data_IF_247156386937
#
_entry.id   IF_247156386937
#
_cell.length_a   1.000
_cell.length_b   1.000
_cell.length_c   1.000
_cell.angle_alpha   90.00
_cell.angle_beta   90.00
_cell.angle_gamma   90.00
#
_symmetry.space_group_name_H-M   'P 1'
#
loop_
_entity.id
_entity.type
_entity.pdbx_description
1 polymer ?
#
# COMPACT_ATOMS: atom_id res chain seq x y z
N UNK A 1 3.64 12.63 -3.60
CA UNK A 1 4.58 11.35 -3.54
C UNK A 1 4.56 10.66 -4.73
N UNK A 2 5.70 10.15 -4.96
CA UNK A 2 6.20 9.46 -6.44
C UNK A 2 5.69 8.11 -6.39
N UNK A 3 5.11 7.31 -5.00
CA UNK A 3 4.36 6.10 -5.01
C UNK A 3 3.24 6.15 -4.66
N UNK A 4 1.93 5.69 -5.43
CA UNK A 4 0.98 5.75 -5.35
C UNK A 4 0.83 4.17 -5.49
N UNK A 5 -0.80 3.67 -4.74
CA UNK A 5 -1.16 2.75 -5.27
C UNK A 5 -2.35 2.90 -6.03
N UNK A 6 -2.55 1.87 -7.29
CA UNK A 6 -4.05 2.18 -7.87
C UNK A 6 -5.00 1.62 -6.84
N UNK A 7 -6.23 2.42 -7.14
CA UNK A 7 -7.11 2.36 -6.18
C UNK A 7 -7.89 0.64 -6.91
N UNK A 8 -8.06 0.90 -8.08
CA UNK A 8 -8.96 0.05 -8.97
C UNK A 8 -8.02 -1.42 -9.04
N UNK A 9 -6.84 -1.19 -9.03
CA UNK A 9 -5.95 -2.84 -8.77
C UNK A 9 -6.62 -3.60 -7.45
N UNK A 10 -6.95 -2.54 -6.15
CA UNK A 10 -7.12 -3.27 -4.57
C UNK A 10 -8.32 -4.70 -5.02
N UNK A 11 -7.71 -5.88 -4.32
CA UNK A 11 -8.56 -7.16 -4.34
C UNK A 11 -8.57 -7.89 -2.78
N UNK A 12 -9.68 -7.39 -2.29
CA UNK A 12 -9.77 -8.58 -1.25
C UNK A 12 -10.20 -10.11 -1.15
N UNK A 13 -9.49 -10.80 -0.28
CA UNK A 13 -10.02 -12.15 -0.31
C UNK A 13 -10.81 -12.57 1.35
N UNK A 14 -11.71 -13.06 1.28
CA UNK A 14 -11.95 -13.45 2.87
C UNK A 14 -11.07 -15.31 2.86
N UNK A 15 -10.89 -15.28 4.34
CA UNK A 15 -10.38 -16.47 4.38
C UNK A 15 -10.73 -16.39 6.03
N UNK A 16 -10.34 -17.81 6.32
CA UNK A 16 -10.46 -18.43 7.75
C UNK A 16 -10.35 -17.54 8.79
N UNK A 17 -8.95 -16.56 8.44
CA UNK A 17 -8.19 -16.11 9.23
C UNK A 17 -8.59 -14.54 9.14
N UNK A 18 -9.50 -13.86 8.32
CA UNK A 18 -9.81 -12.60 8.12
C UNK A 18 -9.60 -12.26 6.65
N UNK A 19 -9.39 -10.83 5.94
CA UNK A 19 -9.21 -10.55 4.33
C UNK A 19 -7.80 -9.90 4.31
N UNK A 20 -7.37 -10.93 2.88
CA UNK A 20 -6.56 -10.45 2.43
C UNK A 20 -6.61 -9.46 1.44
N UNK A 21 -5.37 -8.64 1.30
CA UNK A 21 -5.72 -7.92 -0.05
C UNK A 21 -4.55 -7.62 -0.53
N UNK A 22 -4.33 -7.32 -1.89
CA UNK A 22 -3.23 -7.14 -2.80
C UNK A 22 -3.95 -5.86 -3.87
N UNK A 23 -2.69 -5.36 -4.14
CA UNK A 23 -2.48 -4.15 -4.81
C UNK A 23 -1.35 -3.30 -5.37
N UNK A 24 -1.43 -3.14 -6.43
CA UNK A 24 -0.74 -2.70 -7.96
C UNK A 24 -0.04 -1.48 -6.88
N UNK A 25 1.26 -1.29 -6.68
CA UNK A 25 1.84 0.07 -6.74
C UNK A 25 2.42 0.63 -8.06
N UNK A 26 2.29 2.07 -7.54
CA UNK A 26 2.52 2.94 -9.54
C UNK A 26 3.46 3.98 -9.06
N UNK A 27 4.38 3.80 -9.47
CA UNK A 27 5.02 5.14 -9.64
C UNK A 27 5.54 6.06 -11.06
N UNK A 28 5.04 7.12 -11.03
CA UNK A 28 4.74 8.23 -12.19
C UNK A 28 3.56 7.14 -12.89
N UNK A 29 2.71 6.70 -12.26
CA UNK A 29 1.81 5.94 -13.36
C UNK A 29 2.69 4.21 -13.94
N UNK A 30 3.04 3.93 -13.58
CA UNK A 30 4.22 2.65 -13.94
C UNK A 30 4.19 1.85 -12.89
N UNK A 31 3.56 0.32 -13.12
CA UNK A 31 3.39 -0.42 -12.09
C UNK A 31 5.07 -0.94 -11.90
N UNK A 32 5.39 -0.68 -10.51
CA UNK A 32 7.04 -1.09 -9.73
C UNK A 32 6.59 -2.45 -9.39
N UNK A 33 5.62 -2.80 -8.52
CA UNK A 33 5.55 -3.84 -7.21
C UNK A 33 4.07 -4.15 -7.19
N UNK A 34 3.95 -5.07 -6.25
CA UNK A 34 2.59 -5.60 -6.15
C UNK A 34 2.62 -5.74 -4.14
N UNK A 35 1.66 -5.08 -4.23
CA UNK A 35 1.66 -5.57 -2.51
C UNK A 35 0.34 -6.74 -1.63
N UNK A 36 1.15 -7.65 -0.84
CA UNK A 36 0.36 -9.07 -0.26
C UNK A 36 0.07 -8.47 1.33
N UNK A 37 -0.97 -8.07 1.44
CA UNK A 37 -1.31 -7.76 2.87
C UNK A 37 -2.26 -9.05 3.72
N UNK A 38 -1.80 -9.58 4.17
CA UNK A 38 -1.95 -11.41 4.72
C UNK A 38 -2.94 -10.67 5.83
N UNK A 39 -3.99 -11.39 6.51
CA UNK A 39 -4.88 -11.33 7.60
C UNK A 39 -3.78 -12.10 8.26
N UNK A 40 -3.38 -12.96 8.59
CA UNK A 40 -2.53 -13.36 9.40
C UNK A 40 -1.31 -12.95 9.45
N UNK A 41 -0.85 -12.43 9.13
CA UNK A 41 0.51 -11.95 9.64
C UNK A 41 0.40 -10.15 9.80
N UNK A 42 1.70 -10.07 10.17
CA UNK A 42 1.81 -8.51 11.05
C UNK A 42 2.67 -7.77 10.04
N UNK A 43 3.05 -8.21 9.25
CA UNK A 43 3.75 -7.60 8.49
C UNK A 43 3.20 -7.68 6.75
N UNK A 44 3.18 -6.73 5.97
CA UNK A 44 2.61 -6.69 4.58
C UNK A 44 4.16 -7.00 3.57
N UNK A 45 3.83 -7.80 2.77
CA UNK A 45 4.67 -8.44 2.02
C UNK A 45 5.02 -7.42 0.93
N UNK A 46 5.83 -7.30 0.07
CA UNK A 46 6.10 -6.30 -1.19
C UNK A 46 6.51 -7.44 -2.19
N UNK A 47 6.30 -7.28 -3.36
CA UNK A 47 7.28 -7.97 -4.73
C UNK A 47 7.32 -6.79 -5.56
N UNK A 48 8.66 -6.47 -6.32
CA UNK A 48 8.97 -5.76 -6.97
C UNK A 48 9.50 -6.15 -8.43
N UNK A 49 9.02 -5.43 -9.45
CA UNK A 49 9.30 -6.18 -10.63
C UNK A 49 10.74 -5.96 -11.02
N UNK A 50 11.81 -5.35 -10.30
CA UNK A 50 13.15 -5.06 -10.45
C UNK A 50 13.74 -5.17 -9.36
N UNK A 51 15.09 -5.84 -9.18
CA UNK A 51 15.85 -5.08 -7.88
C UNK A 51 15.67 -3.37 -7.88
N UNK A 52 16.28 -2.71 -8.74
CA UNK A 52 16.03 -1.23 -8.41
C UNK A 52 14.76 -0.87 -7.92
N UNK A 53 13.91 -1.44 -8.37
CA UNK A 53 12.50 -0.48 -7.95
C UNK A 53 12.24 -0.70 -6.55
N UNK A 54 12.93 -2.13 -5.91
CA UNK A 54 12.72 -2.22 -4.64
C UNK A 54 13.97 -1.38 -3.75
N UNK A 55 14.49 -1.21 -4.26
CA UNK A 55 15.76 -0.07 -3.98
C UNK A 55 15.65 1.28 -3.68
N UNK A 56 14.81 1.71 -4.66
CA UNK A 56 14.21 2.97 -5.07
C UNK A 56 12.85 3.42 -4.07
N UNK A 57 12.06 2.30 -3.84
CA UNK A 57 11.05 2.24 -2.94
C UNK A 57 11.50 2.65 -1.73
N UNK A 58 12.81 1.39 -1.27
CA UNK A 58 12.71 1.34 0.49
C UNK A 58 13.97 2.91 0.43
N UNK A 59 14.63 3.36 -0.19
CA UNK A 59 14.90 4.69 -0.29
C UNK A 59 14.23 6.04 0.22
N UNK A 60 13.09 5.87 -0.36
CA UNK A 60 11.81 6.72 -0.52
C UNK A 60 11.20 6.59 0.93
N UNK A 61 10.94 4.85 1.25
CA UNK A 61 10.30 4.59 2.61
C UNK A 61 11.19 4.99 3.41
N UNK A 62 12.33 5.12 3.75
CA UNK A 62 12.94 5.74 4.61
C UNK A 62 13.12 7.03 5.29
N UNK A 63 12.91 7.89 4.03
CA UNK A 63 13.48 9.48 4.10
C UNK A 63 11.41 9.52 4.48
N UNK A 64 10.41 9.16 4.32
CA UNK A 64 9.16 9.23 4.64
C UNK A 64 8.56 8.50 6.54
N UNK A 65 9.61 7.40 6.63
CA UNK A 65 9.49 7.25 7.76
C UNK A 65 10.34 7.19 9.34
N UNK A 66 11.81 8.24 8.38
CA UNK A 66 12.60 8.04 9.41
C UNK A 66 12.39 9.03 11.00
N UNK A 67 11.02 10.26 10.63
CA UNK A 67 10.55 10.23 12.33
C UNK A 67 9.80 9.72 12.82
N UNK A 68 9.46 8.29 11.99
CA UNK A 68 8.26 7.51 12.86
C UNK A 68 9.43 6.39 13.95
N UNK A 69 10.36 6.22 13.08
CA UNK A 69 11.64 4.88 13.31
C UNK A 69 12.41 5.36 14.13
N UNK A 70 12.77 6.78 14.49
CA UNK A 70 13.94 7.28 14.51
C UNK A 70 15.07 6.67 13.91
N UNK A 71 16.22 6.64 14.49
CA UNK A 71 17.37 6.26 13.54
C UNK A 71 17.01 4.22 13.53
N UNK A 72 17.63 4.83 12.26
CA UNK A 72 17.15 3.52 10.69
C UNK A 72 18.17 2.15 11.28
N UNK A 73 17.61 2.11 12.52
CA UNK A 73 18.47 0.52 12.91
C UNK A 73 17.51 -0.68 12.08
N UNK A 74 16.59 -0.50 12.11
CA UNK A 74 15.86 -1.32 11.01
C UNK A 74 16.20 -1.77 9.60
N UNK A 75 16.17 -2.79 9.29
CA UNK A 75 16.13 -3.32 7.98
C UNK A 75 15.03 -2.65 6.90
N UNK A 76 15.49 -2.62 5.40
CA UNK A 76 15.07 -1.98 4.25
C UNK A 76 13.63 -2.97 4.50
N UNK A 77 13.75 -4.00 4.76
CA UNK A 77 11.78 -5.19 4.48
C UNK A 77 11.02 -4.33 5.44
N UNK A 78 11.56 -3.87 6.62
CA UNK A 78 10.56 -2.92 7.51
C UNK A 78 9.82 -1.68 6.89
N UNK A 79 10.53 -1.11 6.60
CA UNK A 79 10.27 0.59 6.07
C UNK A 79 9.50 -0.02 4.34
N UNK A 80 9.89 -0.99 4.01
CA UNK A 80 9.38 -1.51 3.07
C UNK A 80 7.60 -1.83 2.98
N UNK A 81 7.66 -2.72 4.13
CA UNK A 81 6.35 -3.05 4.62
C UNK A 81 5.37 -1.63 5.12
N UNK A 82 5.84 -1.09 6.03
CA UNK A 82 5.15 0.16 6.73
C UNK A 82 5.01 1.36 5.81
N UNK A 83 6.01 1.43 4.86
CA UNK A 83 4.96 2.22 3.57
C UNK A 83 4.66 1.88 3.19
N UNK A 84 4.62 0.77 2.39
CA UNK A 84 3.22 0.04 1.31
C UNK A 84 1.91 -0.13 3.03
N UNK A 85 2.15 -0.23 3.60
CA UNK A 85 0.91 -0.41 4.36
C UNK A 85 0.30 0.73 4.46
N UNK A 86 1.42 1.86 4.79
CA UNK A 86 0.67 3.17 4.45
C UNK A 86 -0.14 4.12 3.18
N UNK A 87 0.79 3.36 2.33
CA UNK A 87 0.11 3.82 0.97
C UNK A 87 -1.70 2.89 1.06
N UNK A 88 -1.74 1.82 1.02
CA UNK A 88 -2.43 0.71 0.68
C UNK A 88 -3.83 1.31 1.81
N UNK A 89 -3.55 1.72 3.02
CA UNK A 89 -4.38 2.31 3.85
C UNK A 89 -4.95 3.40 3.36
N UNK A 90 -4.16 4.40 2.79
CA UNK A 90 -4.24 5.91 1.99
C UNK A 90 -5.38 5.69 0.55
N UNK A 91 -5.01 4.00 -0.12
CA UNK A 91 -5.54 4.31 -1.47
C UNK A 91 -7.15 3.63 -0.28
N UNK A 92 -7.30 2.75 0.34
CA UNK A 92 -8.67 2.13 0.93
C UNK A 92 -9.39 3.60 1.51
N UNK A 93 -8.75 4.37 2.06
CA UNK A 93 -9.71 5.54 2.71
C UNK A 93 -10.30 6.48 1.09
N UNK A 94 -9.42 6.31 0.13
CA UNK A 94 -10.01 7.13 -1.17
C UNK A 94 -11.26 6.17 -1.52
N UNK A 95 -10.88 5.37 -1.43
CA UNK A 95 -12.17 4.22 -2.32
C UNK A 95 -13.70 4.55 -1.19
N UNK A 96 -12.98 4.23 -0.03
CA UNK A 96 -14.53 4.30 0.74
C UNK A 96 -14.88 5.81 0.73
N UNK A 97 -14.28 6.70 0.68
CA UNK A 97 -14.62 8.34 -0.11
C UNK A 97 -15.57 8.18 -0.99
N UNK A 98 -15.08 7.34 -2.14
CA UNK A 98 -15.77 7.76 -3.33
C UNK A 98 -16.91 6.25 -3.32
N UNK A 99 -16.96 5.56 -2.61
CA UNK A 99 -18.23 4.73 -2.36
C UNK A 99 -19.31 5.51 -1.67
N UNK A 100 -18.87 6.41 -0.59
CA UNK A 100 -19.70 7.41 0.09
C UNK A 100 -20.31 8.15 -0.45
N UNK A 101 -19.79 8.45 -1.37
CA UNK A 101 -19.89 9.95 -2.50
C UNK A 101 -21.05 9.50 -3.40
N UNK A 102 -20.69 8.37 -4.29
CA UNK A 102 -21.93 7.68 -4.91
C UNK A 102 -22.63 7.17 -4.22
N UNK A 103 -22.85 6.60 -3.19
CA UNK A 103 -24.19 6.34 -2.38
C UNK A 103 -25.15 7.83 -2.00
N UNK A 104 -24.16 8.62 -1.62
CA UNK A 104 -25.01 10.24 -1.75
C UNK A 104 -25.77 10.86 -3.03
N UNK A 105 -24.85 10.20 -3.64
CA UNK A 105 -25.58 10.97 -5.24
C UNK A 105 -26.98 9.93 -5.44
N UNK A 106 -26.75 8.64 -5.02
CA UNK A 106 -28.31 7.87 -5.48
C UNK A 106 -29.18 7.94 -4.32
N UNK A 107 -29.10 8.68 -3.16
CA UNK A 107 -30.11 8.43 -2.08
C UNK A 107 -30.71 10.43 -2.87
N UNK A 108 -30.23 10.77 -3.61
CA UNK A 108 -30.88 12.43 -4.62
C UNK A 108 -31.63 11.96 -5.39
N UNK A 109 -31.47 10.57 -6.11
CA UNK A 109 -32.11 10.31 -7.01
C UNK A 109 -33.48 9.77 -7.08
#
# INVERSE_FOLDING_TARGET
MPYTIDPLSIQFTETRHGVNATARILFDGKKVGTIHDHAERIVTDVTFSTGEDRAAFASEARRNLATVFGKATHHDSAFISEYARALLQQAEEELLKQSQDDHISDDRA
#
